data_IF_256986262633
#
_entry.id   IF_256986262633
#
_cell.length_a   1.000
_cell.length_b   1.000
_cell.length_c   1.000
_cell.angle_alpha   90.00
_cell.angle_beta   90.00
_cell.angle_gamma   90.00
#
_symmetry.space_group_name_H-M   'P 1'
#
loop_
_entity.id
_entity.type
_entity.pdbx_description
1 polymer ?
#
# COMPACT_ATOMS: atom_id res chain seq x y z
N UNK A 1 -23.99 18.39 8.16
CA UNK A 1 -22.63 17.86 8.89
C UNK A 1 -22.22 16.76 8.05
N UNK A 2 -21.24 17.07 7.47
CA UNK A 2 -20.37 15.35 7.00
C UNK A 2 -19.94 14.67 7.53
N UNK A 3 -20.34 13.44 7.61
CA UNK A 3 -19.53 12.17 8.99
C UNK A 3 -18.50 12.28 9.04
N UNK A 4 -17.72 12.51 10.32
CA UNK A 4 -16.06 11.86 10.52
C UNK A 4 -16.05 10.82 9.88
N UNK A 5 -16.76 9.74 8.53
CA UNK A 5 -15.63 8.93 8.13
C UNK A 5 -15.78 9.68 5.81
N UNK A 6 -15.92 10.84 6.19
CA UNK A 6 -16.09 11.04 4.86
C UNK A 6 -14.38 12.05 4.23
N UNK A 7 -13.16 11.74 5.63
CA UNK A 7 -11.97 12.23 5.67
C UNK A 7 -11.02 10.81 5.45
N UNK A 8 -9.77 11.02 5.08
CA UNK A 8 -8.80 10.04 5.33
C UNK A 8 -7.21 10.16 4.53
N UNK A 9 -6.26 10.65 5.82
CA UNK A 9 -5.01 10.79 5.48
C UNK A 9 -4.47 9.21 5.52
N UNK A 10 -3.69 8.81 3.73
CA UNK A 10 -3.20 7.75 3.59
C UNK A 10 -1.74 8.30 4.51
N UNK A 11 -1.35 7.13 4.89
CA UNK A 11 0.24 7.73 5.27
C UNK A 11 0.97 6.33 4.96
N UNK A 12 1.79 6.02 3.81
CA UNK A 12 2.67 5.36 3.07
C UNK A 12 4.22 5.71 3.16
N UNK A 13 5.12 4.03 3.37
CA UNK A 13 6.53 4.41 3.53
C UNK A 13 6.80 5.02 2.04
N UNK A 14 8.33 4.69 1.54
CA UNK A 14 8.98 5.24 0.84
C UNK A 14 7.82 4.65 -0.73
N UNK A 15 7.97 5.70 -1.45
CA UNK A 15 6.90 5.20 -2.81
C UNK A 15 7.79 4.72 -3.65
N UNK A 16 7.72 3.37 -3.43
CA UNK A 16 8.45 2.65 -5.41
C UNK A 16 7.69 2.25 -6.01
N UNK A 17 7.69 2.70 -7.52
CA UNK A 17 6.69 1.85 -8.28
C UNK A 17 6.21 0.77 -8.06
N UNK A 18 5.67 0.30 -7.41
CA UNK A 18 5.51 -1.20 -7.38
C UNK A 18 4.09 -1.67 -6.84
N UNK A 19 3.43 -3.15 -6.26
CA UNK A 19 2.14 -3.45 -6.12
C UNK A 19 1.46 -2.16 -5.04
N UNK A 20 1.73 -1.79 -4.15
CA UNK A 20 1.60 -1.63 -3.00
C UNK A 20 0.69 -0.01 -3.14
N UNK A 21 2.13 0.86 -3.83
CA UNK A 21 1.46 2.42 -4.57
C UNK A 21 0.55 2.47 -5.42
N UNK A 22 0.55 1.18 -6.15
CA UNK A 22 -0.63 1.27 -7.04
C UNK A 22 -2.23 1.00 -6.88
N UNK A 23 -1.93 0.29 -5.64
CA UNK A 23 -2.93 -0.11 -4.91
C UNK A 23 -4.08 0.86 -4.08
N UNK A 24 -2.92 1.53 -3.76
CA UNK A 24 -2.87 2.52 -3.02
C UNK A 24 -4.12 3.83 -3.46
N UNK A 25 -2.95 4.19 -4.57
CA UNK A 25 -3.43 5.42 -5.54
C UNK A 25 -4.89 5.45 -6.31
N UNK A 26 -5.49 3.13 -6.55
CA UNK A 26 -6.65 2.68 -6.91
C UNK A 26 -8.07 3.15 -5.93
N UNK A 27 -7.27 2.83 -4.77
CA UNK A 27 -7.96 2.88 -3.54
C UNK A 27 -8.61 4.49 -3.26
N UNK A 28 -7.42 5.27 -3.34
CA UNK A 28 -7.35 6.39 -2.91
C UNK A 28 -8.47 7.63 -4.37
N UNK A 29 -8.44 7.00 -5.17
CA UNK A 29 -8.68 7.51 -6.46
C UNK A 29 -10.15 7.37 -6.41
N UNK A 30 -10.93 5.92 -5.84
CA UNK A 30 -12.29 5.54 -5.72
C UNK A 30 -12.64 6.08 -4.49
N UNK A 31 -12.09 6.34 -3.30
CA UNK A 31 -12.50 7.20 -2.00
C UNK A 31 -12.93 8.73 -2.73
N UNK A 32 -11.91 9.22 -3.41
CA UNK A 32 -12.53 10.36 -3.61
C UNK A 32 -13.62 11.02 -4.74
N UNK A 33 -13.55 9.48 -5.40
CA UNK A 33 -14.68 9.85 -6.10
C UNK A 33 -16.02 9.23 -5.77
N UNK A 34 -16.16 8.74 -4.13
CA UNK A 34 -17.08 8.26 -3.62
C UNK A 34 -17.11 9.83 -2.66
N UNK A 35 -16.70 10.71 -2.81
CA UNK A 35 -16.75 12.47 -2.33
C UNK A 35 -16.39 12.49 -1.34
N UNK A 36 -15.10 11.68 -0.50
CA UNK A 36 -14.15 11.19 0.64
C UNK A 36 -13.10 12.56 0.38
N UNK A 37 -12.74 13.14 1.26
CA UNK A 37 -11.87 14.06 1.10
C UNK A 37 -10.42 13.25 1.59
N UNK A 38 -9.88 12.55 0.57
CA UNK A 38 -8.34 12.09 0.37
C UNK A 38 -7.17 12.43 0.24
N UNK A 39 -6.03 12.15 1.27
CA UNK A 39 -5.01 12.89 0.85
C UNK A 39 -4.06 11.99 0.68
N UNK A 40 -2.79 11.34 0.33
CA UNK A 40 -1.87 10.06 0.42
C UNK A 40 -0.38 11.00 0.77
N UNK A 41 -0.26 10.87 2.04
CA UNK A 41 1.43 11.50 2.67
C UNK A 41 2.60 10.33 2.82
N UNK A 42 3.82 10.54 1.80
CA UNK A 42 4.53 9.52 1.70
C UNK A 42 5.85 10.17 2.60
N UNK A 43 6.19 8.60 3.27
CA UNK A 43 7.34 8.66 4.27
C UNK A 43 9.09 8.39 3.73
N UNK A 44 9.32 9.20 2.42
CA UNK A 44 10.47 8.99 1.81
C UNK A 44 10.63 10.57 1.05
N UNK A 45 12.52 10.20 0.83
CA UNK A 45 12.43 11.28 -0.09
C UNK A 45 11.91 11.12 -1.80
N UNK A 46 12.04 11.75 -2.28
CA UNK A 46 11.73 11.77 -4.22
C UNK A 46 10.70 10.98 -4.96
N UNK A 47 9.57 11.21 -3.81
CA UNK A 47 8.16 10.81 -4.28
C UNK A 47 7.53 11.55 -5.62
N UNK A 48 7.88 12.78 -5.62
CA UNK A 48 7.22 13.39 -7.12
C UNK A 48 7.73 12.69 -8.59
N UNK A 49 9.07 12.14 -8.19
CA UNK A 49 9.90 11.53 -9.99
C UNK A 49 9.03 9.70 -9.63
N UNK A 50 8.74 9.51 -8.80
CA UNK A 50 8.22 7.93 -8.76
C UNK A 50 6.88 8.56 -8.75
N UNK A 51 6.03 9.28 -8.58
CA UNK A 51 4.55 9.81 -9.05
C UNK A 51 4.28 9.60 -10.44
N UNK A 52 4.82 9.83 -10.73
CA UNK A 52 5.08 10.17 -13.15
C UNK A 52 3.57 9.45 -13.61
N UNK A 53 3.65 7.98 -13.71
CA UNK A 53 2.61 7.37 -14.51
C UNK A 53 1.01 7.16 -13.32
N UNK A 54 1.43 6.70 -12.37
CA UNK A 54 0.37 7.22 -11.14
C UNK A 54 -0.04 8.19 -10.79
N UNK A 55 -0.97 9.24 -11.88
CA UNK A 55 -1.64 10.23 -11.71
C UNK A 55 -2.75 10.03 -10.26
N UNK A 56 -2.53 10.24 -9.04
CA UNK A 56 -3.32 10.24 -7.96
C UNK A 56 -4.52 11.17 -8.17
N UNK A 57 -5.79 11.02 -8.04
CA UNK A 57 -6.65 12.37 -8.69
C UNK A 57 -6.94 13.15 -6.85
N UNK A 58 -6.18 12.35 -6.14
CA UNK A 58 -5.56 13.54 -4.52
C UNK A 58 -4.44 13.87 -4.53
N UNK A 59 -4.08 15.18 -3.99
CA UNK A 59 -3.18 15.36 -3.11
C UNK A 59 -2.06 14.13 -2.70
N UNK A 60 -1.11 13.94 -3.31
CA UNK A 60 0.59 14.14 -2.44
C UNK A 60 0.95 14.63 -2.01
N UNK A 61 1.39 14.65 -0.71
CA UNK A 61 2.11 15.25 -0.36
C UNK A 61 3.37 14.31 0.54
N UNK A 62 4.34 15.01 1.19
CA UNK A 62 5.59 14.84 1.94
C UNK A 62 6.24 15.60 2.77
N UNK A 63 6.29 15.23 4.39
CA UNK A 63 6.79 16.25 5.45
C UNK A 63 7.90 16.36 5.01
N UNK A 64 8.67 17.59 5.47
CA UNK A 64 9.88 17.96 5.82
C UNK A 64 10.77 16.90 6.64
N UNK A 65 12.12 16.94 6.16
CA UNK A 65 13.02 16.13 7.63
C UNK A 65 13.28 14.83 7.05
N UNK A 66 14.26 14.47 7.82
CA UNK A 66 14.44 12.95 7.60
C UNK A 66 13.46 11.98 7.83
N UNK A 67 13.36 10.60 6.98
CA UNK A 67 11.91 10.13 6.35
C UNK A 67 11.79 8.75 7.63
N UNK A 68 12.89 8.54 8.58
CA UNK A 68 12.76 7.79 9.55
C UNK A 68 13.07 8.85 11.31
N UNK A 69 12.64 9.87 11.55
CA UNK A 69 12.81 10.26 12.92
C UNK A 69 11.31 10.88 13.51
N UNK A 70 11.83 11.05 14.84
CA UNK A 70 10.70 11.75 15.55
C UNK A 70 9.99 12.91 15.58
N UNK A 71 11.19 13.57 14.49
CA UNK A 71 10.72 15.10 14.01
C UNK A 71 9.62 15.01 12.91
N UNK A 72 9.61 13.76 12.29
CA UNK A 72 8.67 13.69 10.93
C UNK A 72 7.67 12.52 11.90
N UNK A 73 7.34 11.89 12.75
CA UNK A 73 6.32 12.00 13.15
C UNK A 73 5.76 13.07 14.21
N UNK A 74 6.15 14.13 15.02
CA UNK A 74 5.94 15.43 15.07
C UNK A 74 5.52 16.00 14.17
N UNK A 75 5.81 16.59 12.83
CA UNK A 75 5.35 17.15 11.94
C UNK A 75 4.05 16.52 11.00
N UNK A 76 3.84 14.73 11.17
CA UNK A 76 3.17 14.46 11.02
C UNK A 76 1.43 14.61 12.12
N UNK A 77 1.67 14.85 12.96
CA UNK A 77 0.91 15.16 14.39
C UNK A 77 0.80 16.36 14.17
N UNK A 78 1.13 16.87 14.02
CA UNK A 78 1.08 18.65 13.68
C UNK A 78 0.02 19.03 12.54
N UNK A 79 0.51 17.97 11.33
CA UNK A 79 -0.87 17.66 10.15
C UNK A 79 -1.83 17.56 10.91
N UNK A 80 -1.76 16.48 11.09
CA UNK A 80 -3.28 15.74 11.88
C UNK A 80 -4.25 17.12 12.63
N UNK A 81 -3.20 17.06 13.39
CA UNK A 81 -4.08 18.53 14.25
C UNK A 81 -4.60 19.53 13.40
N UNK A 82 -3.88 20.43 12.88
CA UNK A 82 -4.41 21.21 12.11
C UNK A 82 -5.56 21.49 11.54
N UNK A 83 -5.18 20.63 10.61
CA UNK A 83 -6.04 19.51 9.27
C UNK A 83 -7.57 18.88 9.69
N UNK A 84 -7.23 18.84 11.25
CA UNK A 84 -8.16 17.92 11.93
C UNK A 84 -8.74 16.90 10.93
N UNK A 85 -7.57 15.70 10.46
CA UNK A 85 -7.66 14.39 10.12
C UNK A 85 -8.21 12.93 11.08
N UNK A 86 -9.98 12.68 10.45
CA UNK A 86 -10.07 11.97 11.78
C UNK A 86 -9.96 10.57 11.54
N UNK A 87 -8.72 10.35 10.51
CA UNK A 87 -8.91 9.09 10.01
C UNK A 87 -6.93 9.19 9.13
N UNK A 88 -7.03 8.27 9.56
CA UNK A 88 -5.00 7.72 9.15
C UNK A 88 -4.95 6.12 9.10
N UNK A 89 -4.93 6.44 7.57
CA UNK A 89 -5.08 4.63 6.93
C UNK A 89 -3.59 4.88 6.61
N UNK A 90 -2.52 3.41 7.42
CA UNK A 90 -1.07 3.15 7.18
C UNK A 90 -0.92 2.38 6.15
N UNK A 91 -0.16 2.19 5.48
CA UNK A 91 0.45 1.35 4.49
C UNK A 91 1.49 1.13 4.21
N UNK A 92 1.98 -0.12 4.34
CA UNK A 92 3.26 -0.82 4.51
C UNK A 92 4.01 -0.85 5.95
N UNK A 93 5.24 -1.13 6.21
CA UNK A 93 5.81 -1.31 7.86
C UNK A 93 5.67 0.20 8.27
N UNK A 94 6.28 1.25 7.42
CA UNK A 94 6.65 2.53 8.05
C UNK A 94 5.20 3.19 7.80
N UNK A 95 4.82 3.16 6.96
CA UNK A 95 3.29 3.64 6.95
C UNK A 95 2.51 3.47 8.19
N UNK A 96 2.05 2.57 8.36
CA UNK A 96 1.30 1.56 9.71
C UNK A 96 2.09 2.08 11.01
N UNK A 97 3.34 1.73 11.07
CA UNK A 97 3.89 2.43 12.35
C UNK A 97 3.72 4.14 12.35
N UNK A 98 3.78 4.48 11.39
CA UNK A 98 3.95 6.32 11.77
C UNK A 98 2.29 6.56 11.76
N UNK A 99 0.99 6.25 10.83
CA UNK A 99 -0.17 6.10 10.91
C UNK A 99 -0.49 5.96 12.13
N UNK A 100 -0.50 5.06 12.78
CA UNK A 100 -0.41 4.48 13.94
C UNK A 100 -0.14 5.24 15.42
N UNK A 101 1.25 5.97 15.44
CA UNK A 101 1.92 6.85 16.58
C UNK A 101 0.97 7.86 16.45
N UNK A 102 1.04 8.66 15.37
CA UNK A 102 0.53 9.93 14.99
C UNK A 102 -0.86 10.20 15.25
N UNK A 103 -1.82 8.57 15.01
CA UNK A 103 -2.99 8.59 15.14
C UNK A 103 -3.58 8.73 16.95
N UNK A 104 -2.29 7.77 17.99
CA UNK A 104 -2.52 8.16 19.30
C UNK A 104 -2.26 9.42 19.75
N UNK A 105 -1.07 9.75 19.24
CA UNK A 105 -0.62 11.02 19.46
C UNK A 105 -1.61 12.40 19.53
N UNK A 106 -2.45 12.36 18.80
CA UNK A 106 -3.12 13.17 18.24
C UNK A 106 -4.87 12.85 19.00
N UNK A 107 -5.12 11.56 19.52
CA UNK A 107 -6.24 11.21 20.02
C UNK A 107 -7.17 10.60 18.27
N UNK A 108 -6.96 10.50 17.40
CA UNK A 108 -7.83 10.14 16.22
C UNK A 108 -7.06 9.04 15.41
N UNK A 109 -8.34 8.05 14.53
CA UNK A 109 -8.19 6.51 14.56
C UNK A 109 -7.51 6.07 13.69
N UNK A 110 -6.32 4.79 13.69
CA UNK A 110 -5.69 4.46 12.65
C UNK A 110 -6.09 3.10 11.80
N UNK A 111 -6.29 2.97 10.89
CA UNK A 111 -6.59 1.80 9.93
C UNK A 111 -5.01 1.36 9.68
N UNK A 112 -4.93 0.03 9.49
CA UNK A 112 -3.63 -0.35 9.20
C UNK A 112 -3.53 -1.41 8.31
N UNK A 113 -2.93 -1.06 6.99
CA UNK A 113 -2.45 -2.50 5.56
C UNK A 113 -1.52 -3.00 5.78
N UNK A 114 -1.71 -4.31 5.74
CA UNK A 114 -0.70 -5.99 5.51
C UNK A 114 -1.14 -6.08 4.05
N UNK A 115 -0.08 -5.94 3.26
CA UNK A 115 -0.06 -6.61 1.75
C UNK A 115 1.05 -7.85 1.22
N UNK A 116 1.82 -7.86 2.84
CA UNK A 116 2.65 -9.23 2.26
C UNK A 116 3.64 -10.09 3.14
N UNK A 117 3.93 -11.05 2.98
CA UNK A 117 4.66 -12.24 4.11
C UNK A 117 6.42 -11.26 3.57
N UNK A 118 7.00 -10.70 4.83
CA UNK A 118 8.48 -9.85 4.89
C UNK A 118 9.29 -10.88 5.50
N UNK A 119 9.81 -11.60 4.71
CA UNK A 119 11.26 -12.54 5.55
C UNK A 119 12.02 -11.93 6.14
N UNK A 120 12.14 -10.74 6.31
CA UNK A 120 13.56 -9.41 6.24
C UNK A 120 12.69 -8.73 7.67
N UNK A 121 11.54 -9.12 8.54
CA UNK A 121 11.09 -8.67 9.34
C UNK A 121 12.18 -9.62 10.77
N UNK A 122 13.03 -8.68 10.90
CA UNK A 122 13.53 -8.77 12.83
C UNK A 122 13.04 -8.93 13.79
N UNK A 123 13.55 -9.32 14.54
CA UNK A 123 12.38 -9.64 16.13
C UNK A 123 12.02 -8.02 16.77
N UNK A 124 12.95 -7.18 16.64
CA UNK A 124 11.86 -5.40 16.73
C UNK A 124 10.73 -5.43 15.53
N UNK A 125 10.80 -5.20 14.50
CA UNK A 125 9.83 -5.35 13.54
C UNK A 125 8.46 -6.07 14.16
N UNK A 126 8.70 -7.40 14.65
CA UNK A 126 7.70 -8.15 15.16
C UNK A 126 7.33 -6.98 16.43
N UNK A 127 7.57 -6.84 17.36
CA UNK A 127 6.87 -6.06 18.21
C UNK A 127 6.68 -5.06 17.64
N UNK A 128 6.78 -3.85 16.70
CA UNK A 128 6.16 -3.00 16.40
C UNK A 128 5.10 -3.10 15.62
N UNK A 129 5.85 -4.77 14.75
CA UNK A 129 4.07 -4.80 14.12
C UNK A 129 3.08 -4.74 15.81
N UNK A 130 3.32 -5.85 16.29
CA UNK A 130 2.58 -5.93 17.70
C UNK A 130 1.67 -5.20 18.20
N UNK A 131 2.49 -3.75 18.33
CA UNK A 131 2.56 -2.42 18.66
C UNK A 131 1.40 -1.84 18.05
N UNK A 132 1.33 -1.75 16.73
CA UNK A 132 0.49 -1.25 15.84
C UNK A 132 -0.75 -1.72 15.77
N UNK A 133 -0.92 -3.17 15.63
CA UNK A 133 -2.13 -3.75 15.16
C UNK A 133 -2.87 -3.90 16.49
N UNK A 134 -1.95 -3.78 17.77
CA UNK A 134 -2.66 -3.67 18.93
C UNK A 134 -3.89 -2.70 18.83
N UNK A 135 -3.12 -1.21 18.65
CA UNK A 135 -3.94 0.08 18.08
C UNK A 135 -4.59 0.80 17.70
N UNK A 136 -4.42 -0.36 16.27
CA UNK A 136 -5.36 0.05 14.80
C UNK A 136 -6.54 -0.24 15.52
N UNK A 137 -7.51 0.29 14.63
CA UNK A 137 -9.27 0.23 14.80
C UNK A 137 -9.71 -0.88 13.88
N UNK A 138 -9.06 -0.99 13.33
CA UNK A 138 -8.79 -2.39 11.84
C UNK A 138 -7.44 -3.01 11.17
N UNK A 139 -7.63 -3.66 10.61
CA UNK A 139 -6.23 -4.69 10.51
C UNK A 139 -6.81 -4.92 8.97
N UNK A 140 -6.49 -4.07 7.75
CA UNK A 140 -6.52 -5.13 6.67
C UNK A 140 -5.68 -5.47 5.77
N UNK A 141 -5.85 -6.85 5.40
CA UNK A 141 -5.00 -7.63 4.81
C UNK A 141 -5.56 -8.25 3.23
N UNK A 142 -4.32 -8.23 2.40
CA UNK A 142 -5.00 -8.61 0.83
C UNK A 142 -5.23 -9.90 0.85
N UNK A 143 -5.01 -10.58 1.48
CA UNK A 143 -5.09 -12.83 1.53
C UNK A 143 -5.14 -12.88 2.53
N UNK A 144 -5.87 -13.99 2.89
CA UNK A 144 -6.01 -14.86 3.90
C UNK A 144 -4.41 -15.49 4.39
N UNK A 145 -3.43 -15.94 3.80
CA UNK A 145 -2.03 -15.95 4.48
C UNK A 145 -1.57 -15.29 4.96
N UNK A 146 -1.57 -13.54 4.67
CA UNK A 146 -1.27 -12.56 5.46
C UNK A 146 -1.91 -12.40 6.62
N UNK A 147 -3.24 -12.84 6.78
CA UNK A 147 -4.23 -12.59 7.74
C UNK A 147 -3.80 -13.77 8.83
N UNK A 148 -3.56 -15.13 8.23
CA UNK A 148 -3.13 -16.06 9.95
C UNK A 148 -1.74 -15.32 9.89
N UNK A 149 -0.71 -15.44 9.24
CA UNK A 149 0.68 -14.16 9.72
C UNK A 149 0.49 -13.47 10.53
N UNK A 150 -0.62 -12.58 10.28
CA UNK A 150 -1.22 -11.08 11.39
C UNK A 150 -1.53 -11.83 12.64
N UNK A 151 -2.36 -12.62 12.49
CA UNK A 151 -2.98 -13.70 14.11
C UNK A 151 -2.27 -14.43 14.68
N UNK A 152 -0.95 -14.89 13.71
CA UNK A 152 -0.26 -15.98 14.84
C UNK A 152 0.72 -14.59 15.03
N UNK A 153 1.14 -13.48 14.81
CA UNK A 153 2.05 -12.62 15.43
C UNK A 153 1.49 -12.04 16.68
N UNK A 154 0.25 -11.73 16.99
CA UNK A 154 -0.53 -11.40 17.58
C UNK A 154 -1.86 -10.47 17.48
N UNK A 155 -1.87 -10.20 16.09
CA UNK A 155 -3.08 -9.26 15.81
C UNK A 155 -4.85 -10.01 16.52
N UNK A 156 -5.41 -8.79 16.37
CA UNK A 156 -6.94 -9.67 17.20
C UNK A 156 -7.43 -9.70 16.17
N UNK A 157 -8.23 -10.97 15.98
CA UNK A 157 -9.00 -11.36 15.05
C UNK A 157 -10.09 -10.61 14.79
N UNK A 158 -10.81 -10.00 15.88
CA UNK A 158 -11.91 -9.07 16.05
C UNK A 158 -12.31 -7.64 15.35
N UNK A 159 -10.40 -7.59 15.21
CA UNK A 159 -9.82 -6.70 14.01
C UNK A 159 -10.01 -6.77 12.46
N UNK A 160 -9.30 -8.22 12.24
CA UNK A 160 -8.70 -8.30 11.06
C UNK A 160 -10.10 -8.79 10.02
N UNK A 161 -9.59 -7.63 8.86
CA UNK A 161 -10.42 -8.25 7.66
C UNK A 161 -9.61 -8.42 6.22
N UNK A 162 -10.24 -9.43 5.61
CA UNK A 162 -9.70 -9.82 4.40
C UNK A 162 -10.27 -8.99 3.16
N UNK A 163 -9.57 -8.51 2.57
CA UNK A 163 -10.00 -7.51 1.52
C UNK A 163 -9.11 -7.41 0.25
N UNK A 164 -9.32 -8.45 -0.85
CA UNK A 164 -8.75 -8.65 -1.83
C UNK A 164 -8.38 -7.70 -2.36
N UNK A 165 -7.06 -6.95 -3.38
CA UNK A 165 -6.49 -6.25 -3.90
C UNK A 165 -7.40 -6.23 -5.29
N UNK A 166 -7.72 -5.13 -5.40
CA UNK A 166 -8.93 -4.44 -6.50
C UNK A 166 -7.73 -4.74 -7.89
N UNK A 167 -8.23 -5.12 -8.91
CA UNK A 167 -7.82 -4.85 -10.32
C UNK A 167 -8.59 -3.56 -11.45
N UNK A 168 -8.40 -2.83 -11.84
CA UNK A 168 -9.05 -2.34 -12.55
C UNK A 168 -8.87 -3.11 -14.13
N UNK A 169 -9.98 -3.49 -14.49
CA UNK A 169 -10.21 -3.86 -15.78
C UNK A 169 -9.35 -3.14 -16.85
N UNK A 170 -8.37 -3.96 -17.69
CA UNK A 170 -7.97 -3.42 -18.74
C UNK A 170 -8.59 -3.12 -19.97
N UNK A 171 -8.79 -2.18 -20.85
CA UNK A 171 -9.11 -2.29 -22.22
C UNK A 171 -9.10 -3.69 -22.52
N UNK A 172 -10.37 -4.45 -23.02
CA UNK A 172 -10.54 -5.40 -24.12
C UNK A 172 -9.11 -5.50 -24.83
N UNK A 173 -8.31 -6.11 -25.01
CA UNK A 173 -7.28 -6.55 -26.56
C UNK A 173 -8.25 -7.52 -27.43
N UNK A 174 -7.63 -6.55 -28.61
CA UNK A 174 -8.11 -7.09 -30.00
C UNK A 174 -7.42 -8.01 -30.50
N UNK A 175 -8.14 -8.78 -31.60
CA UNK A 175 -7.20 -9.62 -32.26
C UNK A 175 -6.24 -9.16 -33.04
N UNK A 176 -6.32 -7.59 -33.41
CA UNK A 176 -5.17 -7.29 -34.24
C UNK A 176 -4.18 -6.79 -33.38
N UNK A 177 -4.17 -5.82 -31.86
CA UNK A 177 -3.34 -5.75 -31.15
C UNK A 177 -2.43 -7.16 -30.38
N UNK A 178 -3.23 -8.57 -30.43
CA UNK A 178 -2.54 -9.51 -30.19
C UNK A 178 -1.69 -9.73 -30.94
N UNK A 179 -1.68 -9.71 -32.33
CA UNK A 179 -1.03 -10.02 -33.30
C UNK A 179 0.16 -9.25 -33.44
N UNK A 180 0.00 -7.70 -33.35
CA UNK A 180 0.99 -6.83 -33.68
C UNK A 180 2.01 -7.13 -32.19
N UNK A 181 1.34 -7.35 -31.06
CA UNK A 181 2.07 -7.56 -30.03
C UNK A 181 2.82 -8.67 -30.35
N UNK A 182 2.76 -10.19 -31.05
CA UNK A 182 3.69 -11.13 -31.37
C UNK A 182 4.49 -10.99 -32.26
N UNK A 183 4.45 -10.13 -32.75
CA UNK A 183 5.23 -10.20 -33.99
C UNK A 183 6.09 -9.30 -34.00
N UNK A 184 6.42 -7.85 -32.78
CA UNK A 184 6.72 -7.32 -32.40
C UNK A 184 7.99 -7.78 -31.48
N UNK A 185 7.24 -9.21 -30.79
CA UNK A 185 8.26 -9.70 -29.22
C UNK A 185 8.90 -10.88 -30.07
N UNK A 186 8.85 -11.05 -31.93
CA UNK A 186 9.12 -12.27 -32.34
C UNK A 186 8.09 -13.68 -31.60
N UNK A 187 7.34 -13.79 -31.49
CA UNK A 187 6.47 -14.43 -30.96
C UNK A 187 5.75 -15.26 -32.26
N UNK A 188 6.23 -16.50 -32.57
CA UNK A 188 4.76 -17.70 -33.12
C UNK A 188 3.64 -17.27 -33.21
N UNK A 189 2.91 -19.12 -33.26
CA UNK A 189 1.36 -19.22 -32.88
C UNK A 189 0.55 -19.64 -31.73
N UNK A 190 2.18 -20.26 -31.45
CA UNK A 190 2.09 -21.48 -30.00
C UNK A 190 1.62 -20.31 -28.51
N UNK A 191 1.95 -21.46 -27.96
CA UNK A 191 1.39 -20.67 -26.20
C UNK A 191 2.42 -20.47 -25.95
N UNK A 192 1.75 -18.89 -25.42
CA UNK A 192 2.75 -17.97 -24.18
C UNK A 192 2.99 -18.11 -23.30
N UNK A 193 3.92 -18.17 -22.37
CA UNK A 193 3.83 -17.82 -21.23
C UNK A 193 4.78 -17.08 -20.82
N UNK A 194 4.76 -16.03 -19.94
CA UNK A 194 5.07 -14.73 -19.27
C UNK A 194 5.05 -14.63 -17.95
N UNK A 195 6.08 -14.13 -17.05
CA UNK A 195 6.13 -13.48 -15.87
C UNK A 195 5.93 -12.07 -15.79
N UNK A 196 5.18 -11.30 -15.07
CA UNK A 196 5.53 -10.18 -15.19
C UNK A 196 5.60 -9.89 -13.32
N UNK A 197 7.23 -9.19 -13.29
CA UNK A 197 7.20 -8.88 -11.61
C UNK A 197 8.69 -8.12 -11.72
N UNK A 198 8.82 -7.11 -10.58
CA UNK A 198 10.39 -6.94 -10.65
C UNK A 198 11.26 -7.96 -10.14
N UNK A 199 11.63 -9.30 -10.48
CA UNK A 199 12.09 -10.27 -10.50
C UNK A 199 13.01 -10.72 -9.42
N UNK A 200 12.68 -9.98 -8.50
CA UNK A 200 13.39 -10.48 -6.90
C UNK A 200 13.37 -11.75 -6.30
N UNK A 201 13.75 -12.28 -5.53
CA UNK A 201 13.77 -13.87 -4.64
C UNK A 201 12.04 -14.37 -4.76
N UNK A 202 11.32 -13.64 -4.15
CA UNK A 202 10.24 -14.05 -3.82
C UNK A 202 9.18 -14.14 -4.76
N UNK A 203 9.56 -13.58 -5.90
CA UNK A 203 9.12 -13.60 -7.43
C UNK A 203 9.26 -15.27 -7.81
N UNK A 204 10.47 -15.82 -7.15
CA UNK A 204 11.36 -17.13 -7.95
C UNK A 204 11.16 -17.51 -9.69
N UNK A 205 11.89 -15.76 -10.49
CA UNK A 205 12.08 -16.30 -11.91
C UNK A 205 13.04 -17.94 -12.22
N UNK A 206 13.88 -18.11 -11.45
CA UNK A 206 14.51 -19.02 -11.79
C UNK A 206 13.29 -20.79 -11.89
N UNK A 207 12.48 -21.02 -11.05
CA UNK A 207 11.24 -21.82 -11.25
C UNK A 207 10.80 -22.17 -12.44
N UNK A 208 10.62 -20.65 -12.78
CA UNK A 208 9.78 -20.24 -14.12
C UNK A 208 10.66 -21.07 -15.39
N UNK A 209 12.37 -20.49 -15.19
CA UNK A 209 13.17 -20.89 -15.89
C UNK A 209 12.91 -22.28 -16.40
N UNK A 210 13.51 -22.94 -15.02
CA UNK A 210 13.63 -24.51 -14.58
C UNK A 210 12.18 -25.31 -15.41
N UNK A 211 11.01 -24.57 -15.64
CA UNK A 211 9.82 -25.33 -16.07
C UNK A 211 9.62 -24.99 -17.79
N UNK A 212 10.15 -23.87 -18.22
CA UNK A 212 10.65 -24.00 -19.53
C UNK A 212 11.58 -24.58 -20.60
N UNK A 213 12.50 -25.11 -19.36
CA UNK A 213 13.78 -25.84 -19.97
C UNK A 213 13.43 -27.42 -20.73
#
# INVERSE_FOLDING_TARGET
>A
MRAAADEVLHVIGPWVLAGAEKQLAQAASREARLGMRVEILVLGPDWEEALGPLAAPCPVVNLPGRPRGPARLRALAEKVERENWPLLAGQLFSGNLYATAAAELTGRRALVFEGGLEPWRRWHHRLACRWYWSRARLIEVNCRAVGEMVLACGGAASKLRVIPNGVEPGQPVTLRERREAREWLGLGEGPVVAMVANLRLPKDPQTLLRALA
#
